data_IF_747127770480
#
_entry.id   IF_747127770480
#
_cell.length_a   1.000
_cell.length_b   1.000
_cell.length_c   1.000
_cell.angle_alpha   90.00
_cell.angle_beta   90.00
_cell.angle_gamma   90.00
#
_symmetry.space_group_name_H-M   'P 1'
#
loop_
_entity.id
_entity.type
_entity.pdbx_description
1 polymer ?
#
# COMPACT_ATOMS: atom_id res chain seq x y z
N UNK A 1 -27.46 12.88 5.88
CA UNK A 1 -25.99 12.75 6.57
C UNK A 1 -24.84 12.26 5.38
N UNK A 2 -23.84 13.47 5.82
CA UNK A 2 -23.25 13.69 4.63
C UNK A 2 -22.17 13.11 4.41
N UNK A 3 -21.71 12.08 2.93
CA UNK A 3 -20.97 11.12 2.65
C UNK A 3 -19.72 11.45 1.66
N UNK A 4 -18.54 11.30 1.64
CA UNK A 4 -17.32 11.58 1.49
C UNK A 4 -17.08 10.35 1.39
N UNK A 5 -15.69 10.12 -0.10
CA UNK A 5 -14.91 9.03 -0.29
C UNK A 5 -13.26 10.02 -1.09
N UNK A 6 -12.36 9.23 -0.74
CA UNK A 6 -11.04 9.93 -1.26
C UNK A 6 -10.29 8.66 -1.44
N UNK A 7 -9.09 9.40 -2.05
CA UNK A 7 -7.90 8.46 -2.17
C UNK A 7 -6.90 9.20 -1.80
N UNK A 8 -5.75 8.65 -1.84
CA UNK A 8 -3.70 9.08 -1.17
C UNK A 8 -3.18 8.73 -2.26
N UNK A 9 -2.52 9.58 -2.74
CA UNK A 9 -1.62 9.55 -3.85
C UNK A 9 -0.17 10.46 -3.66
N UNK A 10 0.49 9.84 -4.37
CA UNK A 10 2.10 10.29 -4.21
C UNK A 10 1.69 11.84 -5.75
N UNK A 11 2.26 12.58 -6.23
CA UNK A 11 2.15 13.46 -6.91
C UNK A 11 1.56 12.70 -8.79
N UNK A 12 2.56 12.39 -8.36
CA UNK A 12 2.47 11.69 -9.71
C UNK A 12 1.10 10.89 -10.16
N UNK A 13 0.35 10.03 -9.40
CA UNK A 13 -0.63 9.45 -9.32
C UNK A 13 -1.88 10.36 -8.80
N UNK A 14 -1.52 11.57 -9.13
CA UNK A 14 -3.19 12.44 -9.14
C UNK A 14 -4.04 12.30 -10.29
N UNK A 15 -3.38 11.64 -11.74
CA UNK A 15 -3.98 11.25 -13.05
C UNK A 15 -4.89 10.28 -12.22
N UNK A 16 -4.50 9.07 -11.96
CA UNK A 16 -5.02 8.17 -11.10
C UNK A 16 -5.99 8.25 -10.44
N UNK A 17 -5.71 8.59 -9.25
CA UNK A 17 -7.22 9.56 -8.51
C UNK A 17 -8.28 10.10 -9.16
N UNK A 18 -7.89 10.95 -10.18
CA UNK A 18 -9.06 11.23 -10.79
C UNK A 18 -9.88 10.89 -12.14
N UNK A 19 -9.07 9.77 -12.56
CA UNK A 19 -10.33 8.95 -12.93
C UNK A 19 -10.91 7.65 -12.34
N UNK A 20 -10.07 7.59 -11.08
CA UNK A 20 -11.29 6.97 -9.72
C UNK A 20 -12.43 7.91 -9.58
N UNK A 21 -11.66 8.89 -9.33
CA UNK A 21 -12.97 10.02 -9.33
C UNK A 21 -14.19 9.47 -10.40
N UNK A 22 -14.18 9.91 -11.47
CA UNK A 22 -14.83 10.00 -12.83
C UNK A 22 -15.57 8.56 -12.75
N UNK A 23 -14.83 6.93 -11.93
CA UNK A 23 -15.66 5.85 -12.13
C UNK A 23 -16.39 6.00 -11.25
N UNK A 24 -16.24 6.37 -9.97
CA UNK A 24 -17.00 6.69 -8.76
C UNK A 24 -18.24 7.47 -9.64
N UNK A 25 -17.68 8.97 -9.53
CA UNK A 25 -18.86 9.78 -9.57
C UNK A 25 -20.14 9.39 -11.10
N UNK A 26 -19.78 8.33 -11.74
CA UNK A 26 -20.63 8.11 -12.90
C UNK A 26 -22.08 7.26 -12.00
N UNK A 27 -21.77 6.82 -10.49
CA UNK A 27 -23.10 6.65 -10.05
C UNK A 27 -23.42 7.04 -8.83
N UNK A 28 -22.46 8.17 -8.09
CA UNK A 28 -22.91 8.71 -6.84
C UNK A 28 -22.69 10.21 -7.15
N UNK A 29 -23.11 10.95 -8.40
CA UNK A 29 -22.81 12.68 -8.52
C UNK A 29 -23.57 13.84 -7.71
N UNK A 30 -24.66 13.11 -7.49
CA UNK A 30 -26.10 13.89 -6.58
C UNK A 30 -25.72 13.74 -5.03
N UNK A 31 -24.90 12.83 -4.94
CA UNK A 31 -25.02 12.56 -3.24
C UNK A 31 -23.91 11.90 -2.44
N UNK A 32 -22.80 12.03 -2.94
CA UNK A 32 -21.39 11.97 -2.70
C UNK A 32 -20.47 13.01 -3.29
N UNK A 33 -19.16 13.78 -2.19
CA UNK A 33 -17.58 14.34 -2.20
C UNK A 33 -16.91 13.40 -2.61
N UNK A 34 -15.73 13.58 -3.26
CA UNK A 34 -14.61 13.19 -3.51
C UNK A 34 -13.38 14.25 -3.02
N UNK A 35 -12.23 13.26 -2.66
CA UNK A 35 -10.78 14.02 -2.08
C UNK A 35 -10.09 13.19 -3.15
N UNK A 36 -8.56 13.83 -3.50
CA UNK A 36 -7.49 13.26 -3.31
C UNK A 36 -6.69 14.12 -2.49
N UNK A 37 -6.03 13.54 -1.40
CA UNK A 37 -5.35 13.74 -0.97
C UNK A 37 -3.58 13.30 -1.26
N UNK A 38 -3.05 14.56 -1.21
CA UNK A 38 -1.37 14.39 -1.44
C UNK A 38 -0.53 13.69 -1.12
N UNK A 39 0.05 12.62 -0.59
CA UNK A 39 1.30 12.70 0.33
C UNK A 39 2.37 12.85 0.19
N UNK A 40 2.61 13.97 -1.02
CA UNK A 40 3.96 14.65 -1.52
C UNK A 40 4.05 16.16 -1.91
N UNK A 41 5.04 16.81 -2.16
CA UNK A 41 5.47 18.11 -2.03
C UNK A 41 4.92 18.24 -3.73
N UNK A 42 3.87 19.98 -3.67
CA UNK A 42 3.55 20.07 -5.05
C UNK A 42 3.37 21.81 -5.22
N UNK A 43 4.18 22.04 -5.97
CA UNK A 43 4.11 23.30 -6.19
C UNK A 43 3.07 24.19 -6.86
N UNK A 44 2.72 24.55 -6.31
CA UNK A 44 0.96 25.03 -6.99
C UNK A 44 0.97 25.98 -7.89
N UNK A 45 2.05 27.35 -7.64
CA UNK A 45 1.93 28.32 -8.37
C UNK A 45 2.52 27.77 -9.57
N UNK A 46 3.30 26.49 -9.71
CA UNK A 46 3.58 25.91 -11.11
C UNK A 46 2.36 25.22 -12.07
N UNK A 47 1.81 24.45 -11.09
CA UNK A 47 0.76 23.02 -11.58
C UNK A 47 -0.61 23.95 -11.24
N UNK A 48 -1.60 23.66 -12.14
CA UNK A 48 -3.03 24.55 -11.61
C UNK A 48 -3.09 22.47 -10.99
N UNK A 49 -3.79 22.57 -9.57
CA UNK A 49 -4.71 21.96 -9.55
C UNK A 49 -5.88 21.61 -9.05
N UNK A 50 -6.85 20.63 -9.68
CA UNK A 50 -8.23 20.89 -9.15
C UNK A 50 -8.64 21.22 -7.82
N UNK A 51 -9.97 21.22 -6.94
CA UNK A 51 -9.87 21.85 -6.15
C UNK A 51 -10.20 20.87 -5.17
N UNK A 52 -10.73 19.75 -5.26
CA UNK A 52 -10.75 18.43 -4.45
C UNK A 52 -9.15 18.09 -4.43
N UNK A 53 -8.12 18.44 -5.05
CA UNK A 53 -7.11 17.77 -4.93
C UNK A 53 -5.91 18.55 -3.87
N UNK A 54 -5.87 18.12 -2.68
CA UNK A 54 -5.38 18.74 -1.21
C UNK A 54 -4.13 17.73 -1.14
N UNK A 55 -2.66 19.14 -0.94
CA UNK A 55 -1.75 18.53 -0.28
C UNK A 55 -2.10 18.37 1.05
N UNK A 56 -1.75 17.51 1.32
CA UNK A 56 -1.66 17.26 2.61
C UNK A 56 -1.27 17.58 3.52
N UNK A 57 0.55 18.19 3.69
CA UNK A 57 1.13 19.02 3.88
C UNK A 57 0.39 20.32 4.94
N UNK A 58 -0.13 21.23 3.53
CA UNK A 58 -0.87 22.01 3.97
C UNK A 58 -1.82 22.15 5.27
N UNK A 59 -2.38 20.86 5.07
CA UNK A 59 -3.62 20.84 6.52
C UNK A 59 -3.11 19.66 7.67
N UNK A 60 -2.38 18.91 7.41
CA UNK A 60 -2.13 18.43 8.67
C UNK A 60 -1.53 18.72 10.06
N UNK A 61 -1.76 18.14 10.97
CA UNK A 61 -1.44 18.56 12.36
C UNK A 61 -0.06 17.78 12.43
N UNK A 62 0.60 17.38 11.79
CA UNK A 62 1.93 16.43 12.14
C UNK A 62 2.81 17.73 12.19
N UNK A 63 3.41 17.06 13.31
CA UNK A 63 4.88 18.43 13.26
C UNK A 63 5.99 18.31 12.33
N UNK A 64 6.27 19.44 12.23
CA UNK A 64 7.60 18.85 11.32
C UNK A 64 8.83 18.25 11.17
N UNK A 65 8.60 17.65 12.39
CA UNK A 65 9.72 16.80 12.74
C UNK A 65 9.02 15.40 12.68
N UNK A 66 7.53 14.82 13.42
CA UNK A 66 6.97 13.82 12.57
C UNK A 66 7.00 13.82 11.17
N UNK A 67 6.70 14.92 10.31
CA UNK A 67 6.93 14.85 8.95
C UNK A 67 8.19 14.24 7.87
N UNK A 68 8.98 15.07 8.52
CA UNK A 68 10.38 14.80 7.71
C UNK A 68 10.47 13.42 8.55
N UNK A 69 10.38 12.76 9.70
CA UNK A 69 10.62 11.88 10.13
C UNK A 69 9.97 10.05 9.10
N UNK A 70 8.46 10.62 8.93
CA UNK A 70 7.51 9.68 8.42
C UNK A 70 8.03 9.58 6.70
N UNK A 71 8.02 11.05 6.34
CA UNK A 71 8.76 11.19 4.61
C UNK A 71 9.78 10.68 4.29
N UNK A 72 11.05 10.37 5.61
CA UNK A 72 12.64 9.74 4.81
C UNK A 72 12.44 8.16 5.29
N UNK A 73 11.50 7.90 6.48
CA UNK A 73 11.66 6.45 6.89
C UNK A 73 10.81 5.36 6.12
N UNK A 74 9.85 6.09 5.47
CA UNK A 74 9.13 5.71 4.98
C UNK A 74 9.30 5.16 3.36
N UNK A 75 9.21 3.96 2.49
CA UNK A 75 9.17 4.32 1.28
C UNK A 75 7.66 5.01 0.64
N UNK A 76 7.47 5.46 -0.74
CA UNK A 76 6.23 6.08 -1.52
C UNK A 76 5.26 5.34 -0.59
N UNK A 77 5.20 4.19 -0.61
CA UNK A 77 3.92 3.15 -0.29
C UNK A 77 3.34 3.11 1.08
N UNK A 78 4.63 3.00 1.89
CA UNK A 78 4.49 2.77 2.95
C UNK A 78 4.21 4.73 3.42
N UNK A 79 4.61 5.83 3.48
CA UNK A 79 4.05 6.46 3.61
C UNK A 79 2.79 7.37 3.71
N UNK A 80 2.56 7.26 1.97
CA UNK A 80 0.79 6.97 1.38
C UNK A 80 -0.39 6.77 2.15
N UNK A 81 0.37 5.40 2.75
CA UNK A 81 -0.59 4.56 3.81
C UNK A 81 -0.95 5.11 4.93
N UNK A 82 0.62 5.62 5.66
CA UNK A 82 0.73 6.02 6.96
C UNK A 82 -0.44 6.91 7.45
N UNK A 83 -0.64 7.72 6.82
CA UNK A 83 -1.81 9.13 6.80
C UNK A 83 -2.57 8.70 6.48
N UNK A 84 -3.36 7.86 6.36
CA UNK A 84 -4.70 7.78 6.07
C UNK A 84 -5.53 7.40 7.05
N UNK A 85 -5.48 7.52 8.33
CA UNK A 85 -5.89 7.57 9.32
C UNK A 85 -6.50 9.45 9.85
N UNK A 86 -5.41 10.66 9.32
CA UNK A 86 -5.58 11.66 9.72
C UNK A 86 -6.40 12.23 8.66
N UNK A 87 -6.40 11.63 7.13
CA UNK A 87 -7.93 12.05 6.10
C UNK A 87 -8.65 11.80 6.91
N UNK A 88 -9.02 10.56 7.42
CA UNK A 88 -10.02 10.31 8.06
C UNK A 88 -11.11 11.35 8.85
N UNK A 89 -9.52 11.34 9.87
CA UNK A 89 -9.97 12.31 10.83
C UNK A 89 -10.04 13.70 10.41
N UNK A 90 -9.44 14.52 9.21
CA UNK A 90 -9.70 15.30 8.35
C UNK A 90 -11.27 15.64 7.74
N UNK A 91 -11.98 14.77 6.79
CA UNK A 91 -13.27 15.10 6.84
C UNK A 91 -14.16 14.76 7.97
N UNK A 92 -13.65 13.61 9.01
CA UNK A 92 -14.95 14.19 10.00
C UNK A 92 -15.01 15.46 10.50
N UNK A 93 -13.63 15.76 10.72
CA UNK A 93 -13.80 17.55 11.09
C UNK A 93 -14.45 18.46 9.91
N UNK A 94 -14.75 18.10 8.63
CA UNK A 94 -15.52 18.79 7.75
C UNK A 94 -16.62 18.64 7.92
N UNK A 95 -17.12 17.30 9.20
CA UNK A 95 -18.48 17.30 8.73
C UNK A 95 -19.48 16.34 8.15
N UNK A 96 -18.45 15.22 7.89
CA UNK A 96 -18.70 14.20 7.48
C UNK A 96 -19.14 13.10 8.02
N UNK A 97 -20.45 12.42 7.81
CA UNK A 97 -20.87 11.18 8.41
C UNK A 97 -20.12 9.82 8.47
N UNK A 98 -20.01 9.72 6.64
CA UNK A 98 -19.57 8.70 6.20
C UNK A 98 -18.24 8.90 5.04
N UNK A 99 -17.47 7.98 5.75
CA UNK A 99 -16.38 8.45 4.49
C UNK A 99 -15.51 6.89 4.41
N UNK A 100 -15.55 6.71 2.82
CA UNK A 100 -14.48 5.78 2.40
C UNK A 100 -13.44 5.69 1.86
N UNK A 101 -12.37 5.14 2.12
CA UNK A 101 -11.38 5.03 1.46
C UNK A 101 -11.29 4.46 -0.05
N UNK A 102 -10.91 4.20 -1.04
CA UNK A 102 -10.63 3.72 -2.33
C UNK A 102 -8.36 4.03 -2.42
N UNK A 103 -7.91 2.88 -3.00
CA UNK A 103 -6.46 3.06 -3.09
C UNK A 103 -6.50 3.56 -4.93
N UNK A 104 -5.58 4.17 -5.27
CA UNK A 104 -6.08 5.32 -6.37
C UNK A 104 -5.91 4.31 -7.68
N UNK A 105 -5.52 3.22 -7.47
CA UNK A 105 -5.37 2.37 -9.12
C UNK A 105 -7.12 1.53 -9.08
N UNK A 106 -8.11 1.54 -8.05
CA UNK A 106 -9.44 0.93 -8.02
C UNK A 106 -10.09 1.58 -9.10
N UNK A 107 -11.06 1.25 -9.88
CA UNK A 107 -12.03 1.52 -11.19
C UNK A 107 -13.33 0.66 -10.54
N UNK A 108 -14.38 1.90 -10.55
CA UNK A 108 -15.89 1.55 -9.83
C UNK A 108 -16.67 1.60 -10.97
N UNK A 109 -17.74 -0.35 -10.93
CA UNK A 109 -18.51 -0.98 -12.26
C UNK A 109 -20.28 -0.40 -11.51
N UNK A 110 -20.27 -0.48 -10.35
CA UNK A 110 -21.44 -0.28 -10.20
C UNK A 110 -21.12 0.66 -8.14
N UNK A 111 -22.87 0.70 -8.61
CA UNK A 111 -23.22 2.06 -6.81
C UNK A 111 -22.41 1.07 -5.59
N UNK A 112 -22.08 1.97 -5.09
CA UNK A 112 -21.51 1.40 -3.79
C UNK A 112 -22.19 1.62 -2.74
N UNK A 113 -23.29 1.47 -2.59
CA UNK A 113 -24.61 1.96 -2.12
C UNK A 113 -24.78 0.59 -0.45
N UNK A 114 -24.23 -0.71 -1.13
CA UNK A 114 -24.46 -1.53 0.06
C UNK A 114 -23.01 -1.22 0.98
N UNK A 115 -22.44 -0.21 0.77
CA UNK A 115 -21.33 0.27 1.73
C UNK A 115 -21.68 1.00 2.97
N UNK A 116 -22.70 1.84 2.07
CA UNK A 116 -23.30 3.48 3.44
C UNK A 116 -24.33 2.75 3.93
N UNK A 117 -24.99 1.89 3.56
CA UNK A 117 -25.98 1.11 4.07
C UNK A 117 -25.69 0.43 5.37
N UNK A 118 -24.22 -0.07 5.23
CA UNK A 118 -23.80 -1.20 6.26
C UNK A 118 -23.03 -0.19 7.32
N UNK A 119 -22.29 1.05 6.78
CA UNK A 119 -21.99 1.89 7.45
C UNK A 119 -23.67 2.40 8.86
N UNK A 120 -24.48 2.62 7.85
CA UNK A 120 -25.79 2.95 9.06
C UNK A 120 -25.94 2.46 10.13
N UNK A 121 -25.59 0.92 10.39
CA UNK A 121 -25.56 0.12 11.56
C UNK A 121 -24.19 -0.47 12.02
N UNK A 122 -22.94 -0.24 11.52
CA UNK A 122 -22.01 -0.30 12.06
C UNK A 122 -20.60 0.64 12.04
N UNK A 123 -20.38 0.56 12.85
CA UNK A 123 -19.04 1.81 12.85
C UNK A 123 -18.00 1.93 11.85
N UNK A 124 -17.50 0.77 11.29
CA UNK A 124 -16.09 0.22 10.27
C UNK A 124 -16.80 -1.17 9.47
N UNK A 125 -16.50 -0.60 8.38
CA UNK A 125 -16.44 -1.58 6.90
C UNK A 125 -15.70 -1.94 6.29
N UNK A 126 -14.99 -3.27 6.09
CA UNK A 126 -13.97 -3.86 5.07
C UNK A 126 -14.60 -5.23 4.22
N UNK A 127 -12.96 -5.16 3.75
CA UNK A 127 -13.74 -6.62 2.68
C UNK A 127 -12.23 -7.57 2.74
N UNK A 128 -12.72 -8.62 2.97
CA UNK A 128 -11.38 -9.71 2.86
C UNK A 128 -10.99 -9.72 2.04
N UNK A 129 -9.43 -10.17 2.29
CA UNK A 129 -8.54 -10.65 1.18
C UNK A 129 -9.05 -11.37 0.26
N UNK A 130 -9.68 -12.47 1.04
CA UNK A 130 -9.94 -13.66 0.35
C UNK A 130 -11.48 -14.13 0.77
N UNK A 131 -12.45 -14.22 0.00
CA UNK A 131 -14.00 -14.10 0.80
C UNK A 131 -14.61 -15.27 0.70
N UNK A 132 -13.28 -16.62 0.15
CA UNK A 132 -14.17 -17.96 0.33
C UNK A 132 -13.37 -19.22 1.08
N UNK A 133 -13.61 -19.92 1.40
CA UNK A 133 -12.98 -21.08 2.58
C UNK A 133 -12.60 -22.56 1.79
N UNK A 134 -11.28 -22.03 1.53
CA UNK A 134 -10.76 -22.77 0.57
C UNK A 134 -9.86 -24.26 1.13
N UNK A 135 -10.46 -25.70 0.89
CA UNK A 135 -10.21 -26.68 0.96
C UNK A 135 -8.69 -27.07 0.78
N UNK A 136 -9.02 -26.63 -0.76
CA UNK A 136 -7.83 -26.70 -1.39
C UNK A 136 -7.14 -25.75 -2.16
N UNK A 137 -6.71 -24.86 -1.46
CA UNK A 137 -6.15 -23.58 -1.82
C UNK A 137 -5.40 -23.82 -3.51
N UNK A 138 -5.76 -23.33 -4.44
CA UNK A 138 -5.47 -23.14 -5.94
C UNK A 138 -4.87 -21.93 -5.83
N UNK A 139 -4.95 -20.82 -5.43
CA UNK A 139 -4.32 -19.24 -5.43
C UNK A 139 -2.93 -19.17 -5.74
N UNK A 140 -2.84 -18.62 -6.66
CA UNK A 140 -1.24 -18.26 -7.17
C UNK A 140 -0.60 -17.59 -6.09
N UNK A 141 -0.75 -16.62 -5.59
CA UNK A 141 -0.52 -16.07 -3.82
C UNK A 141 -0.79 -17.11 -2.62
N UNK A 142 0.76 -17.79 -2.29
CA UNK A 142 0.46 -18.90 -1.71
C UNK A 142 0.09 -18.10 -0.06
N UNK A 143 -0.94 -18.88 0.69
CA UNK A 143 -1.56 -18.79 1.86
C UNK A 143 -0.96 -17.75 2.51
N UNK A 144 0.39 -18.30 3.34
CA UNK A 144 1.39 -17.92 4.31
C UNK A 144 1.22 -16.51 3.57
N UNK A 145 1.67 -15.67 2.15
CA UNK A 145 1.77 -14.45 2.55
C UNK A 145 0.36 -13.40 3.08
N UNK A 146 -0.66 -14.16 2.68
CA UNK A 146 -1.77 -13.67 3.62
C UNK A 146 -1.69 -13.51 4.84
N UNK A 147 -0.93 -14.08 5.91
CA UNK A 147 -0.89 -14.43 7.30
C UNK A 147 0.04 -13.34 7.35
N UNK A 148 1.02 -12.81 6.67
CA UNK A 148 2.13 -11.97 7.25
C UNK A 148 1.77 -10.78 6.53
N UNK A 149 0.95 -10.59 5.07
CA UNK A 149 0.31 -9.07 4.50
C UNK A 149 -0.63 -8.47 5.13
N UNK A 150 -1.60 -9.28 5.70
CA UNK A 150 -3.52 -9.04 6.36
C UNK A 150 -4.25 -10.12 5.93
N UNK A 151 -5.47 -10.38 6.48
CA UNK A 151 -6.68 -10.67 6.29
C UNK A 151 -7.75 -10.04 5.53
N UNK A 152 -7.58 -8.80 5.68
CA UNK A 152 -8.42 -7.39 5.22
C UNK A 152 -7.66 -7.18 3.83
N UNK A 153 -8.23 -6.97 2.58
CA UNK A 153 -7.60 -5.63 1.46
C UNK A 153 -8.01 -4.86 2.19
N UNK A 154 -7.08 -3.78 2.44
CA UNK A 154 -6.89 -1.77 2.40
C UNK A 154 -6.98 -0.98 1.75
N UNK A 155 -6.99 -1.30 0.18
CA UNK A 155 -7.66 -1.04 -0.94
C UNK A 155 -8.68 -0.25 -0.66
N UNK A 156 -9.49 -0.65 0.10
CA UNK A 156 -10.76 -0.46 0.59
C UNK A 156 -10.91 -0.15 2.08
N UNK A 157 -11.64 1.12 2.45
CA UNK A 157 -11.93 1.29 3.98
C UNK A 157 -13.42 1.93 3.92
N UNK A 158 -14.69 1.70 4.83
CA UNK A 158 -15.54 2.73 4.73
C UNK A 158 -15.74 2.86 6.55
N UNK A 159 -15.73 3.79 7.13
CA UNK A 159 -15.87 4.18 8.47
C UNK A 159 -16.52 5.35 8.68
N UNK A 160 -17.55 4.88 9.39
CA UNK A 160 -18.61 6.19 10.49
C UNK A 160 -18.03 6.97 11.47
N UNK A 161 -18.35 7.94 10.94
CA UNK A 161 -17.65 8.96 12.32
C UNK A 161 -18.41 9.00 13.85
N UNK A 162 -18.10 7.81 14.24
CA UNK A 162 -18.35 8.05 15.60
C UNK A 162 -17.60 8.16 16.62
N UNK A 163 -17.44 8.05 18.14
CA UNK A 163 -16.62 8.13 19.52
C UNK A 163 -16.04 7.22 19.19
N UNK A 164 -16.04 5.92 18.86
CA UNK A 164 -15.15 4.63 18.99
C UNK A 164 -14.49 4.52 17.46
N UNK A 165 -15.25 5.07 16.63
CA UNK A 165 -14.35 4.85 15.32
C UNK A 165 -12.64 6.49 15.58
N UNK A 166 -13.40 7.43 15.86
CA UNK A 166 -12.33 8.24 16.16
C UNK A 166 -11.34 7.91 16.80
N UNK A 167 -11.26 6.54 18.21
CA UNK A 167 -10.82 6.34 18.93
C UNK A 167 -9.83 5.44 18.32
N UNK A 168 -10.33 4.68 17.79
CA UNK A 168 -10.06 3.49 16.03
C UNK A 168 -8.54 4.14 15.18
N UNK A 169 -9.28 5.23 14.57
CA UNK A 169 -8.16 6.53 14.00
C UNK A 169 -6.77 6.72 14.51
N UNK A 170 -7.48 7.21 15.96
CA UNK A 170 -6.33 7.72 16.23
C UNK A 170 -5.39 6.81 17.25
N UNK A 171 -6.31 5.79 17.73
CA UNK A 171 -4.84 4.15 17.79
C UNK A 171 -4.30 3.83 16.53
N UNK A 172 -4.78 3.50 15.42
CA UNK A 172 -4.23 3.24 13.71
C UNK A 172 -3.29 4.53 13.86
N UNK A 173 -3.16 5.99 13.91
CA UNK A 173 -2.49 6.81 13.33
C UNK A 173 -1.42 6.61 14.23
N UNK A 174 -1.60 6.68 15.47
CA UNK A 174 0.06 6.20 16.98
C UNK A 174 0.69 5.42 16.06
N UNK A 175 0.29 3.98 15.49
CA UNK A 175 1.13 3.09 15.45
C UNK A 175 1.64 3.31 13.93
N UNK A 176 1.09 3.81 12.88
CA UNK A 176 1.75 4.08 11.64
C UNK A 176 2.63 5.47 11.51
N UNK A 177 2.50 6.22 12.77
CA UNK A 177 3.44 6.91 12.61
C UNK A 177 5.41 6.46 12.66
N UNK A 178 5.01 4.87 13.29
CA UNK A 178 6.47 4.12 13.82
C UNK A 178 6.84 2.75 13.00
N UNK A 179 4.92 2.34 11.86
CA UNK A 179 5.22 1.06 12.03
C UNK A 179 4.04 0.27 11.15
N UNK A 180 4.42 1.73 10.50
CA UNK A 180 3.69 1.54 8.63
C UNK A 180 4.73 0.26 7.35
N UNK A 181 5.87 0.46 7.76
CA UNK A 181 6.74 -0.88 6.78
C UNK A 181 5.98 -2.01 6.33
N UNK A 182 6.52 -2.33 5.21
CA UNK A 182 6.53 -3.53 4.72
C UNK A 182 7.75 -4.36 5.57
N UNK A 183 7.50 -5.04 6.97
CA UNK A 183 8.80 -5.40 7.49
C UNK A 183 7.88 -7.19 8.00
N UNK A 184 7.24 -7.85 6.85
CA UNK A 184 7.03 -9.46 7.69
C UNK A 184 8.06 -10.05 8.55
N UNK A 185 9.00 -9.93 9.05
CA UNK A 185 9.66 -10.24 10.18
C UNK A 185 9.06 -9.83 11.18
N UNK A 186 8.67 -8.93 11.80
CA UNK A 186 7.85 -8.57 12.78
C UNK A 186 6.39 -8.16 12.62
N UNK A 187 5.65 -8.71 11.50
CA UNK A 187 4.31 -8.58 11.52
C UNK A 187 3.97 -7.26 10.66
N UNK A 188 4.28 -6.39 10.55
CA UNK A 188 4.34 -5.29 9.39
C UNK A 188 3.89 -5.29 8.16
N UNK A 189 2.61 -4.76 7.51
CA UNK A 189 2.50 -4.54 6.22
C UNK A 189 1.96 -3.31 5.93
N UNK A 190 2.14 -2.25 6.08
CA UNK A 190 1.20 -0.58 6.02
C UNK A 190 0.49 -0.79 6.95
N UNK A 191 -0.67 0.08 6.84
CA UNK A 191 -1.57 0.20 7.40
C UNK A 191 -2.66 -0.65 7.54
N UNK A 192 -2.50 -2.20 6.32
CA UNK A 192 -3.43 -2.66 6.22
C UNK A 192 -3.33 -3.88 7.35
N UNK A 193 -2.38 -4.46 7.81
CA UNK A 193 -2.47 -5.50 8.71
C UNK A 193 -2.88 -5.41 9.81
N UNK A 194 -2.96 -4.21 10.61
CA UNK A 194 -3.32 -3.94 11.97
C UNK A 194 -4.67 -3.66 11.69
N UNK A 195 -5.64 -3.74 10.49
CA UNK A 195 -7.00 -4.38 10.53
C UNK A 195 -7.56 -5.36 11.06
N UNK A 196 -6.23 -6.79 11.06
CA UNK A 196 -6.57 -8.04 11.42
C UNK A 196 -7.13 -8.00 12.78
N UNK A 197 -6.72 -6.54 13.96
CA UNK A 197 -7.45 -6.79 15.62
C UNK A 197 -8.47 -6.38 15.51
N UNK A 198 -9.05 -5.99 14.47
CA UNK A 198 -10.48 -5.05 14.62
C UNK A 198 -11.98 -6.26 15.00
N UNK A 199 -11.21 -7.33 14.20
CA UNK A 199 -12.40 -8.21 14.70
C UNK A 199 -12.44 -8.85 16.32
N UNK A 200 -11.48 -8.98 16.47
CA UNK A 200 -11.46 -9.06 17.99
C UNK A 200 -11.68 -8.27 19.22
N UNK A 201 -11.34 -6.39 18.49
CA UNK A 201 -11.46 -5.39 19.63
C UNK A 201 -12.45 -4.95 19.37
N UNK A 202 -13.56 -5.33 18.24
CA UNK A 202 -14.66 -4.46 17.46
C UNK A 202 -16.22 -5.27 18.05
N UNK A 203 -15.68 -6.43 17.79
CA UNK A 203 -16.88 -7.37 17.36
C UNK A 203 -17.65 -7.21 15.92
N UNK A 204 -18.65 -7.93 16.18
CA UNK A 204 -19.31 -7.99 14.61
C UNK A 204 -20.61 -7.19 14.90
N UNK A 205 -20.70 -6.56 16.01
CA UNK A 205 -21.54 -4.93 16.56
C UNK A 205 -21.04 -3.91 15.88
N UNK A 206 -19.41 -3.83 15.92
CA UNK A 206 -19.11 -2.79 15.44
C UNK A 206 -18.18 -2.92 14.00
N UNK A 207 -17.61 -4.07 13.65
CA UNK A 207 -17.20 -4.15 12.73
C UNK A 207 -18.21 -5.29 11.65
N UNK A 208 -18.45 -4.31 10.02
CA UNK A 208 -18.96 -5.58 9.03
C UNK A 208 -17.83 -5.69 8.15
N UNK A 209 -18.08 -7.11 7.69
CA UNK A 209 -17.10 -7.49 6.59
C UNK A 209 -17.78 -7.97 5.75
N UNK A 210 -17.78 -7.06 4.23
CA UNK A 210 -18.82 -7.06 3.16
C UNK A 210 -18.17 -8.36 2.70
N UNK A 211 -18.62 -9.40 2.38
CA UNK A 211 -18.20 -10.71 1.67
C UNK A 211 -18.63 -10.99 -0.08
N UNK A 212 -19.29 -9.43 -0.15
CA UNK A 212 -19.47 -9.36 -1.74
C UNK A 212 -18.68 -9.95 -2.55
N UNK A 213 -18.47 -10.88 -3.64
CA UNK A 213 -17.35 -11.09 -4.59
C UNK A 213 -17.05 -10.39 -5.29
N UNK A 214 -17.74 -8.96 -5.67
CA UNK A 214 -17.43 -7.90 -6.61
C UNK A 214 -17.20 -6.76 -6.18
N UNK A 215 -16.67 -6.82 -4.55
CA UNK A 215 -16.40 -5.86 -4.00
C UNK A 215 -14.61 -6.34 -4.00
N UNK A 216 -13.54 -4.83 -4.10
CA UNK A 216 -12.25 -5.79 -3.96
C UNK A 216 -11.80 -6.75 -4.81
N UNK A 217 -12.15 -6.80 -5.65
CA UNK A 217 -11.95 -7.83 -6.60
C UNK A 217 -9.88 -7.21 -7.24
N UNK A 218 -9.20 -8.36 -7.10
CA UNK A 218 -8.14 -7.76 -7.03
C UNK A 218 -6.87 -9.16 -7.51
N UNK A 219 -5.32 -8.89 -7.92
CA UNK A 219 -4.78 -10.05 -8.67
C UNK A 219 -4.92 -11.37 -7.25
N UNK A 220 -4.78 -10.97 -5.93
CA UNK A 220 -4.89 -11.99 -5.16
C UNK A 220 -6.04 -12.92 -5.11
N UNK A 221 -7.29 -12.82 -5.55
CA UNK A 221 -8.50 -13.25 -5.28
C UNK A 221 -9.01 -13.43 -6.22
N UNK A 222 -8.39 -13.36 -7.59
CA UNK A 222 -8.59 -14.00 -9.60
C UNK A 222 -8.83 -15.33 -9.02
N UNK A 223 -8.21 -16.34 -8.57
CA UNK A 223 -8.31 -17.66 -8.27
C UNK A 223 -9.80 -17.80 -7.86
N UNK A 224 -10.17 -17.35 -6.96
CA UNK A 224 -11.98 -17.46 -6.26
C UNK A 224 -12.53 -16.71 -7.04
N UNK A 225 -12.80 -15.85 -8.06
CA UNK A 225 -13.58 -15.06 -8.29
C UNK A 225 -13.89 -15.16 -10.24
N UNK A 226 -14.71 -15.44 -10.51
CA UNK A 226 -15.01 -15.94 -12.02
C UNK A 226 -16.05 -14.57 -12.53
N UNK A 227 -15.83 -13.41 -13.57
CA UNK A 227 -16.03 -12.24 -14.12
C UNK A 227 -17.16 -13.10 -14.87
N UNK A 228 -18.78 -12.51 -15.33
CA UNK A 228 -19.40 -13.01 -16.13
C UNK A 228 -20.42 -12.06 -16.77
N UNK A 229 -20.85 -11.89 -18.19
CA UNK A 229 -21.64 -10.77 -18.75
C UNK A 229 -23.48 -11.56 -18.25
N UNK A 230 -24.54 -10.80 -17.48
CA UNK A 230 -25.50 -10.76 -17.16
C UNK A 230 -26.40 -10.11 -17.27
N UNK A 231 -27.90 -9.71 -18.14
CA UNK A 231 -28.47 -8.20 -18.62
C UNK A 231 -28.11 -7.34 -19.17
N UNK A 232 -26.78 -7.00 -19.28
CA UNK A 232 -25.89 -5.89 -19.64
C UNK A 232 -24.37 -5.21 -18.72
N UNK A 233 -24.95 -6.11 -16.93
CA UNK A 233 -23.91 -6.12 -15.85
C UNK A 233 -22.50 -7.29 -15.90
N UNK A 234 -21.90 -6.39 -15.87
CA UNK A 234 -21.08 -7.37 -15.47
C UNK A 234 -20.86 -8.23 -13.99
N UNK A 235 -21.28 -9.55 -13.78
CA UNK A 235 -21.68 -10.22 -12.54
C UNK A 235 -20.24 -11.15 -11.93
N UNK A 236 -19.93 -11.18 -11.23
CA UNK A 236 -18.60 -12.05 -10.25
C UNK A 236 -19.64 -13.38 -9.29
N UNK A 237 -19.09 -14.64 -9.68
CA UNK A 237 -19.21 -15.62 -9.00
C UNK A 237 -18.16 -16.29 -8.29
N UNK A 238 -18.61 -17.53 -7.52
CA UNK A 238 -17.44 -18.09 -7.24
C UNK A 238 -16.69 -19.36 -8.34
N UNK A 239 -15.00 -18.85 -8.90
CA UNK A 239 -14.88 -19.68 -9.67
C UNK A 239 -14.35 -21.28 -9.21
N UNK A 240 -14.58 -21.59 -7.75
CA UNK A 240 -14.00 -22.42 -7.05
C UNK A 240 -15.26 -23.22 -6.34
N UNK A 241 -15.38 -24.63 -6.81
CA UNK A 241 -16.40 -25.59 -5.79
C UNK A 241 -17.04 -25.53 -4.61
N UNK A 242 -15.98 -25.13 -3.55
CA UNK A 242 -15.89 -25.18 -2.12
C UNK A 242 -16.94 -24.14 -2.03
N UNK A 243 -17.11 -23.15 -2.14
CA UNK A 243 -17.86 -22.20 -1.69
C UNK A 243 -19.28 -22.12 -2.31
N UNK A 244 -20.25 -21.36 -1.86
CA UNK A 244 -22.19 -21.47 -2.25
C UNK A 244 -21.81 -20.82 -3.73
N UNK A 245 -22.69 -20.93 -4.43
CA UNK A 245 -23.18 -20.31 -5.58
C UNK A 245 -23.95 -19.37 -5.43
N UNK A 246 -23.38 -18.36 -5.27
CA UNK A 246 -23.26 -16.61 -4.93
C UNK A 246 -22.80 -15.72 -6.52
N UNK A 247 -23.59 -14.83 -6.27
CA UNK A 247 -23.65 -14.42 -7.56
C UNK A 247 -23.66 -12.88 -7.35
N UNK A 248 -23.00 -11.84 -7.50
CA UNK A 248 -22.58 -10.67 -6.87
C UNK A 248 -22.79 -9.71 -8.53
N UNK A 249 -22.87 -8.36 -8.33
CA UNK A 249 -22.58 -7.10 -9.85
C UNK A 249 -21.38 -7.05 -9.29
N UNK A 250 -19.93 -6.62 -10.16
CA UNK A 250 -18.60 -6.44 -10.13
C UNK A 250 -18.73 -4.98 -9.38
N UNK A 251 -18.34 -4.20 -8.28
CA UNK A 251 -19.20 -3.24 -7.88
C UNK A 251 -17.50 -2.45 -8.34
N UNK A 252 -16.49 -2.99 -7.50
CA UNK A 252 -15.01 -1.91 -7.83
C UNK A 252 -14.13 -3.31 -8.06
N UNK A 253 -12.72 -2.85 -8.96
CA UNK A 253 -11.75 -3.57 -9.31
C UNK A 253 -10.78 -3.00 -9.26
N UNK A 254 -9.54 -3.96 -8.24
CA UNK A 254 -8.15 -3.03 -7.41
C UNK A 254 -7.04 -3.47 -8.85
N UNK A 255 -6.52 -2.54 -9.57
CA UNK A 255 -5.71 -2.84 -10.41
C UNK A 255 -4.12 -2.94 -10.25
N UNK A 256 -4.15 -3.05 -8.72
CA UNK A 256 -2.64 -3.27 -8.21
C UNK A 256 -1.59 -4.25 -9.14
N UNK A 257 -0.39 -3.28 -9.18
CA UNK A 257 0.52 -4.08 -9.77
C UNK A 257 0.68 -3.82 -11.41
N UNK A 258 -0.13 -3.41 -11.56
CA UNK A 258 -0.12 -3.27 -13.32
C UNK A 258 0.47 -2.25 -13.81
N UNK A 259 0.86 -2.25 -14.98
CA UNK A 259 1.97 -0.72 -15.73
C UNK A 259 1.03 -0.10 -16.46
N UNK A 260 0.31 1.08 -15.64
CA UNK A 260 -0.93 2.34 -15.89
C UNK A 260 0.28 2.83 -17.37
N UNK A 261 1.01 3.27 -17.62
CA UNK A 261 1.80 3.81 -18.74
C UNK A 261 1.26 2.39 -19.98
N UNK A 262 1.85 1.61 -19.72
CA UNK A 262 1.85 0.67 -20.72
C UNK A 262 0.13 0.39 -21.19
N UNK A 263 -0.52 0.69 -20.46
CA UNK A 263 -1.84 0.68 -20.01
C UNK A 263 -2.94 1.63 -21.08
N UNK A 264 -2.37 2.56 -20.66
CA UNK A 264 -2.88 4.17 -21.57
C UNK A 264 -2.20 3.77 -22.91
N UNK A 265 -1.82 3.28 -23.70
CA UNK A 265 -1.30 2.88 -24.55
C UNK A 265 -2.14 1.62 -25.55
N UNK A 266 -2.72 0.94 -24.55
CA UNK A 266 -3.86 -0.78 -24.68
C UNK A 266 -3.10 -1.24 -24.50
N UNK A 267 -2.09 -1.59 -23.60
CA UNK A 267 -0.84 -2.44 -23.57
C UNK A 267 -1.22 -3.03 -22.10
N UNK A 268 -2.03 -4.28 -21.68
CA UNK A 268 -2.08 -5.03 -20.46
C UNK A 268 -0.80 -5.13 -20.12
N UNK A 269 -0.11 -5.32 -19.35
CA UNK A 269 1.06 -5.61 -18.32
C UNK A 269 1.19 -5.66 -16.89
N UNK A 270 1.64 -6.13 -16.28
CA UNK A 270 1.49 -6.38 -14.56
C UNK A 270 3.12 -6.30 -14.45
N UNK A 271 3.63 -5.65 -13.42
CA UNK A 271 4.77 -5.41 -13.01
C UNK A 271 5.24 -6.37 -12.05
N UNK A 272 4.10 -6.59 -10.64
CA UNK A 272 4.76 -6.79 -9.44
C UNK A 272 3.72 -8.36 -9.07
N UNK A 273 3.03 -8.37 -9.95
CA UNK A 273 2.62 -10.38 -9.66
C UNK A 273 3.30 -10.81 -10.46
N UNK A 274 4.02 -11.91 -10.17
CA UNK A 274 5.00 -13.57 -10.84
C UNK A 274 3.46 -14.53 -10.70
N UNK A 275 3.72 -14.87 -11.87
CA UNK A 275 2.56 -16.33 -12.09
C UNK A 275 1.10 -16.27 -11.99
N UNK A 276 0.70 -15.29 -12.37
CA UNK A 276 -0.68 -15.25 -11.80
C UNK A 276 -1.01 -15.69 -13.42
N UNK A 277 -2.64 -16.57 -13.30
CA UNK A 277 -2.96 -17.19 -14.30
C UNK A 277 -3.20 -16.03 -15.21
N UNK A 278 -3.32 -16.09 -16.34
CA UNK A 278 -4.35 -15.63 -17.52
C UNK A 278 -5.70 -16.00 -17.18
N UNK A 279 -6.36 -15.04 -16.80
CA UNK A 279 -7.80 -15.47 -16.74
C UNK A 279 -8.64 -14.43 -18.21
N UNK A 280 -9.09 -15.18 -19.08
CA UNK A 280 -9.76 -14.59 -19.99
C UNK A 280 -11.23 -13.88 -19.83
N UNK A 281 -11.66 -13.84 -18.41
CA UNK A 281 -12.75 -13.17 -17.99
C UNK A 281 -12.76 -12.26 -17.43
N UNK A 282 -11.35 -11.63 -17.13
CA UNK A 282 -11.27 -10.27 -16.71
C UNK A 282 -10.98 -9.03 -17.86
N UNK A 283 -10.85 -9.46 -18.96
CA UNK A 283 -10.95 -8.74 -20.31
C UNK A 283 -12.31 -7.61 -19.97
N UNK A 284 -13.38 -8.67 -19.41
CA UNK A 284 -14.77 -7.98 -19.38
C UNK A 284 -14.58 -6.28 -18.77
N UNK A 285 -13.95 -6.45 -17.52
CA UNK A 285 -13.29 -5.36 -16.72
C UNK A 285 -12.10 -4.27 -17.39
N UNK A 286 -11.08 -4.93 -17.90
CA UNK A 286 -10.04 -4.81 -18.24
C UNK A 286 -9.91 -3.73 -19.09
N UNK A 287 -10.76 -4.17 -20.34
CA UNK A 287 -10.54 -3.45 -21.41
C UNK A 287 -11.86 -2.16 -21.04
N UNK A 288 -12.74 -2.25 -19.95
CA UNK A 288 -13.00 -0.70 -19.32
C UNK A 288 -12.10 0.13 -18.96
N UNK A 289 -11.32 -0.33 -18.14
CA UNK A 289 -10.26 0.32 -17.49
C UNK A 289 -9.35 0.87 -18.43
N UNK A 290 -8.95 0.12 -19.23
CA UNK A 290 -7.98 0.59 -20.38
C UNK A 290 -8.74 2.07 -21.22
N UNK A 291 -9.77 1.70 -21.48
CA UNK A 291 -10.70 2.30 -22.73
C UNK A 291 -10.43 4.04 -21.21
N UNK A 292 -10.94 3.83 -20.15
CA UNK A 292 -10.83 4.39 -18.90
C UNK A 292 -9.58 6.10 -19.50
N UNK A 293 -8.48 5.00 -19.12
CA UNK A 293 -6.69 5.41 -18.96
C UNK A 293 -6.67 6.35 -20.59
N UNK A 294 -6.75 5.46 -21.74
CA UNK A 294 -6.43 6.00 -22.90
C UNK A 294 -7.59 7.07 -23.14
N UNK A 295 -8.93 7.74 -22.75
CA UNK A 295 -9.95 8.41 -22.77
C UNK A 295 -8.88 10.02 -21.99
N UNK A 296 -8.55 9.70 -20.34
CA UNK A 296 -7.65 10.22 -19.99
C UNK A 296 -6.35 10.65 -19.99
N UNK A 297 -6.22 10.39 -21.62
CA UNK A 297 -4.16 10.37 -21.31
C UNK A 297 -3.68 11.35 -20.90
N UNK A 298 -4.23 12.48 -21.60
CA UNK A 298 -3.73 14.02 -21.28
C UNK A 298 -3.68 14.37 -19.67
N UNK A 299 -5.00 13.70 -19.26
CA UNK A 299 -4.52 14.11 -17.26
C UNK A 299 -3.71 13.38 -16.66
N UNK A 300 -3.70 12.10 -16.90
CA UNK A 300 -2.72 10.99 -16.76
C UNK A 300 -0.99 11.44 -17.12
N UNK A 301 -0.93 12.12 -18.10
CA UNK A 301 0.56 12.38 -18.58
C UNK A 301 1.10 13.83 -18.18
N UNK A 302 -0.22 14.45 -17.13
CA UNK A 302 0.19 15.84 -16.95
C UNK A 302 0.79 15.48 -15.67
N UNK A 303 1.02 14.54 -14.81
CA UNK A 303 0.99 14.11 -13.73
C UNK A 303 2.44 12.86 -13.65
N UNK A 304 2.33 11.78 -14.05
CA UNK A 304 2.62 10.58 -14.41
C UNK A 304 4.21 10.75 -14.12
N UNK A 305 4.63 11.41 -14.91
CA UNK A 305 5.98 12.44 -14.87
C UNK A 305 6.71 12.84 -14.10
N UNK A 306 6.19 13.23 -13.22
CA UNK A 306 6.71 14.02 -12.12
C UNK A 306 7.33 13.19 -11.16
N UNK A 307 8.41 13.51 -10.33
CA UNK A 307 9.16 13.05 -9.29
C UNK A 307 8.88 12.89 -8.02
N UNK A 308 8.62 11.86 -7.06
CA UNK A 308 8.47 11.89 -5.96
C UNK A 308 9.03 12.97 -5.11
N UNK A 309 8.61 13.52 -4.20
CA UNK A 309 9.97 14.39 -3.39
C UNK A 309 10.62 14.02 -2.68
N UNK A 310 9.87 12.94 -1.94
CA UNK A 310 11.00 12.48 -0.80
C UNK A 310 11.86 10.86 -1.79
N UNK A 311 12.21 10.81 -2.58
CA UNK A 311 12.91 9.77 -3.41
C UNK A 311 13.98 10.33 -3.15
N UNK A 312 14.63 11.39 -2.94
CA UNK A 312 15.97 11.80 -3.25
C UNK A 312 16.63 12.81 -2.10
N UNK A 313 17.73 12.89 -1.91
CA UNK A 313 18.23 13.69 -1.05
C UNK A 313 18.78 15.26 -1.62
N UNK A 314 18.67 15.96 -0.84
CA UNK A 314 19.13 17.82 -1.46
C UNK A 314 19.59 18.02 -2.88
N UNK A 315 20.69 16.50 -2.71
CA UNK A 315 21.27 16.89 -4.23
C UNK A 315 21.18 16.16 -5.57
N UNK A 316 19.95 15.50 -5.37
CA UNK A 316 19.34 14.19 -6.50
C UNK A 316 19.66 13.01 -6.15
N UNK A 317 20.45 12.78 -5.20
CA UNK A 317 20.79 11.22 -5.46
C UNK A 317 19.51 10.72 -4.54
N UNK A 318 19.17 9.45 -5.61
CA UNK A 318 18.58 8.54 -4.72
C UNK A 318 18.65 8.37 -3.11
N UNK A 319 17.36 8.12 -2.39
CA UNK A 319 17.48 7.56 -1.00
C UNK A 319 16.99 6.02 -1.05
N UNK A 320 17.55 4.93 -0.93
CA UNK A 320 17.44 3.38 -0.98
C UNK A 320 16.68 3.39 0.44
N UNK A 321 15.82 2.18 -0.37
CA UNK A 321 15.08 1.26 1.29
C UNK A 321 16.31 0.93 2.12
N UNK A 322 17.55 0.97 2.10
CA UNK A 322 17.97 0.34 3.34
C UNK A 322 18.42 1.52 3.81
N UNK A 323 18.89 3.06 3.22
CA UNK A 323 19.67 4.06 4.08
C UNK A 323 18.27 4.45 4.75
N UNK A 324 17.06 4.22 4.54
CA UNK A 324 15.24 4.99 4.99
C UNK A 324 15.77 4.17 6.40
N UNK A 325 15.97 2.48 6.03
CA UNK A 325 15.45 1.39 6.87
C UNK A 325 16.75 1.95 8.30
N UNK A 326 18.35 2.47 7.94
CA UNK A 326 19.04 2.55 8.92
C UNK A 326 18.78 3.80 9.77
N UNK A 327 18.59 4.86 8.66
CA UNK A 327 17.83 6.02 9.69
C UNK A 327 16.72 6.15 10.57
N UNK A 328 15.96 5.04 10.23
CA UNK A 328 15.12 4.39 11.54
C UNK A 328 15.69 4.05 12.70
N UNK A 329 16.79 2.64 12.14
CA UNK A 329 17.48 2.31 13.81
C UNK A 329 18.02 2.88 13.75
N UNK A 330 18.97 4.03 13.47
CA UNK A 330 19.69 5.29 14.01
C UNK A 330 18.23 6.33 15.17
N UNK A 331 17.13 6.25 14.53
CA UNK A 331 16.35 7.16 15.53
C UNK A 331 15.71 6.19 16.37
N UNK A 332 15.50 4.95 16.61
CA UNK A 332 15.41 4.18 17.82
C UNK A 332 16.13 4.07 18.67
N UNK A 333 17.79 4.14 18.27
CA UNK A 333 18.29 4.50 19.04
C UNK A 333 18.79 5.74 20.07
N UNK A 334 17.86 6.54 20.21
CA UNK A 334 18.04 7.40 20.50
C UNK A 334 18.89 8.91 19.89
N UNK A 335 19.27 8.68 18.47
CA UNK A 335 19.96 9.65 17.70
C UNK A 335 18.86 10.29 17.05
N UNK A 336 19.77 11.97 17.00
CA UNK A 336 18.89 12.64 16.59
C UNK A 336 19.28 13.08 15.23
N UNK A 337 18.10 12.92 13.73
CA UNK A 337 18.78 13.32 13.12
C UNK A 337 17.84 14.71 12.63
N UNK A 338 17.74 15.59 12.05
CA UNK A 338 16.96 16.78 12.29
C UNK A 338 16.69 16.98 10.67
N UNK A 339 17.88 16.86 9.84
CA UNK A 339 17.47 17.39 8.41
C UNK A 339 18.13 15.93 7.71
N UNK A 340 17.86 14.81 7.58
CA UNK A 340 18.01 13.26 6.75
C UNK A 340 18.24 13.60 5.44
N UNK A 341 17.20 14.49 4.95
CA UNK A 341 17.38 14.94 3.35
C UNK A 341 18.84 15.68 3.04
N UNK A 342 19.56 15.82 4.21
CA UNK A 342 20.84 17.23 3.45
C UNK A 342 21.86 16.57 3.32
N UNK A 343 22.73 16.77 2.23
CA UNK A 343 23.85 16.73 1.98
C UNK A 343 25.09 17.14 2.36
N UNK A 344 24.38 18.35 3.26
CA UNK A 344 25.65 18.65 3.80
C UNK A 344 26.58 18.41 5.05
N UNK A 345 27.75 18.94 5.24
CA UNK A 345 28.91 18.57 6.63
C UNK A 345 27.89 17.88 7.85
N UNK A 346 28.78 16.69 8.26
CA UNK A 346 28.26 15.93 9.08
C UNK A 346 26.78 15.83 9.40
N UNK A 347 25.94 15.65 7.77
CA UNK A 347 24.66 14.94 7.55
C UNK A 347 24.38 13.55 7.83
N UNK A 348 23.49 13.07 7.94
CA UNK A 348 23.32 11.66 7.49
C UNK A 348 23.93 10.77 6.08
N UNK A 349 23.55 11.69 5.16
CA UNK A 349 24.35 11.62 3.74
C UNK A 349 25.59 11.50 4.35
N UNK A 350 26.49 12.47 4.64
CA UNK A 350 28.05 12.41 4.62
C UNK A 350 28.65 11.10 5.52
N UNK A 351 27.77 10.49 6.42
CA UNK A 351 28.33 9.70 6.96
C UNK A 351 27.81 8.09 6.45
N UNK A 352 26.42 8.21 5.55
CA UNK A 352 26.73 7.19 4.84
C UNK A 352 27.97 7.05 3.21
N UNK A 353 28.18 8.24 2.85
CA UNK A 353 29.09 8.56 1.79
C UNK A 353 30.22 8.13 2.34
N UNK A 354 30.95 8.55 3.48
CA UNK A 354 32.11 8.02 4.52
C UNK A 354 32.65 6.44 3.90
N UNK A 355 31.38 5.58 4.23
CA UNK A 355 30.69 4.01 4.57
C UNK A 355 30.87 3.96 2.79
N UNK A 356 31.11 4.68 1.58
CA UNK A 356 30.74 4.29 0.41
C UNK A 356 29.12 3.55 0.27
N UNK A 357 28.49 4.12 0.60
CA UNK A 357 27.20 3.28 0.68
C UNK A 357 26.43 4.38 -0.10
N UNK A 358 26.41 5.24 -0.92
CA UNK A 358 26.03 6.64 -1.75
C UNK A 358 26.00 5.84 -3.11
N UNK A 359 25.41 5.56 -3.78
CA UNK A 359 25.41 4.59 -5.58
C UNK A 359 24.60 5.54 -6.12
N UNK A 360 25.20 5.79 -7.59
CA UNK A 360 24.27 6.06 -8.65
C UNK A 360 23.06 5.07 -9.00
N UNK A 361 23.46 3.98 -9.08
CA UNK A 361 22.43 2.73 -9.12
C UNK A 361 21.73 2.67 -8.20
N UNK A 362 19.93 2.51 -8.72
CA UNK A 362 19.58 2.11 -7.61
C UNK A 362 19.35 0.55 -7.50
N UNK A 363 19.71 0.26 -6.03
CA UNK A 363 19.69 -0.95 -5.65
C UNK A 363 18.33 -1.46 -5.70
N UNK A 364 17.09 -0.99 -4.98
CA UNK A 364 16.08 -1.31 -4.76
C UNK A 364 15.02 -1.87 -5.93
N UNK A 365 15.95 -1.78 -6.69
CA UNK A 365 15.16 -2.42 -8.41
C UNK A 365 15.88 -3.66 -8.63
N UNK A 366 17.37 -3.96 -7.84
CA UNK A 366 17.17 -5.04 -7.93
C UNK A 366 16.40 -6.42 -6.68
N UNK A 367 16.11 -7.04 -7.16
CA UNK A 367 15.17 -8.39 -6.45
C UNK A 367 15.64 -9.57 -7.02
N UNK A 368 15.73 -10.37 -6.08
CA UNK A 368 16.24 -11.78 -6.45
C UNK A 368 16.14 -12.36 -8.00
N UNK A 369 15.05 -11.80 -8.65
CA UNK A 369 14.46 -12.49 -9.99
C UNK A 369 15.46 -11.82 -11.22
N UNK A 370 16.33 -10.65 -10.68
CA UNK A 370 17.37 -10.21 -11.60
C UNK A 370 18.61 -9.92 -11.60
N UNK A 371 18.93 -10.45 -10.42
CA UNK A 371 20.48 -10.36 -9.75
C UNK A 371 21.05 -11.98 -10.15
N UNK A 372 22.05 -11.72 -10.89
CA UNK A 372 22.79 -12.72 -11.61
C UNK A 372 22.97 -13.55 -10.96
N UNK A 373 23.13 -14.93 -10.93
CA UNK A 373 23.99 -16.08 -10.80
C UNK A 373 23.49 -16.12 -8.98
N UNK A 374 22.16 -15.92 -8.50
CA UNK A 374 21.78 -15.87 -7.76
C UNK A 374 21.81 -17.64 -6.96
N UNK A 375 21.53 -18.53 -7.80
CA UNK A 375 21.92 -20.17 -7.10
C UNK A 375 22.92 -20.16 -6.90
N UNK A 376 24.36 -19.68 -7.78
CA UNK A 376 25.58 -20.22 -6.84
C UNK A 376 25.70 -19.45 -5.79
N UNK A 377 25.58 -17.81 -5.41
CA UNK A 377 25.66 -16.92 -4.31
C UNK A 377 25.05 -17.83 -3.51
N UNK A 378 23.87 -18.61 -3.34
CA UNK A 378 23.08 -19.29 -2.58
C UNK A 378 24.10 -20.53 -1.90
N UNK A 379 24.29 -21.31 -3.25
CA UNK A 379 25.06 -22.31 -3.11
C UNK A 379 26.82 -21.59 -1.88
N UNK A 380 27.08 -20.57 -2.22
CA UNK A 380 28.55 -20.21 -2.04
C UNK A 380 28.42 -19.88 -0.32
N UNK A 381 27.35 -19.23 0.07
CA UNK A 381 26.68 -18.89 1.50
C UNK A 381 26.34 -20.48 1.97
N UNK A 382 25.38 -21.40 1.86
CA UNK A 382 25.44 -22.66 2.15
C UNK A 382 26.96 -23.24 2.53
N UNK A 383 27.70 -23.24 1.35
CA UNK A 383 29.45 -23.66 2.03
C UNK A 383 29.96 -22.63 3.09
N UNK A 384 29.96 -21.18 2.85
CA UNK A 384 30.80 -20.60 3.93
C UNK A 384 29.80 -21.42 5.52
N UNK A 385 28.07 -21.44 5.62
CA UNK A 385 27.43 -21.63 6.95
C UNK A 385 28.15 -23.41 7.27
N UNK A 386 28.43 -24.29 6.01
CA UNK A 386 29.21 -25.61 6.55
C UNK A 386 30.27 -25.22 7.11
N UNK A 387 31.28 -24.70 6.40
CA UNK A 387 32.42 -24.16 6.99
C UNK A 387 32.45 -24.10 8.61
N UNK A 388 31.61 -23.01 8.77
CA UNK A 388 31.63 -22.24 10.25
C UNK A 388 31.10 -23.36 10.99
N UNK A 389 29.83 -24.35 10.47
CA UNK A 389 29.54 -25.62 11.46
C UNK A 389 30.83 -26.37 12.30
N UNK A 390 31.85 -26.78 10.81
CA UNK A 390 32.52 -27.60 10.76
C UNK A 390 33.71 -26.94 12.09
N UNK A 391 33.79 -25.71 12.51
CA UNK A 391 34.59 -24.76 13.00
C UNK A 391 34.24 -24.89 14.53
N UNK A 392 32.86 -24.28 14.48
CA UNK A 392 32.48 -24.10 15.75
C UNK A 392 31.56 -25.36 16.50
N UNK A 393 31.15 -26.23 15.69
CA UNK A 393 30.68 -27.24 16.59
C UNK A 393 29.65 -26.95 16.49
N UNK A 394 28.60 -27.93 16.48
CA UNK A 394 26.89 -28.05 17.02
C UNK A 394 26.18 -27.21 17.39
N UNK A 395 26.67 -26.78 19.08
CA UNK A 395 25.85 -26.06 20.11
C UNK A 395 26.18 -24.79 19.76
N UNK A 396 27.87 -24.60 18.99
CA UNK A 396 27.95 -22.94 19.09
C UNK A 396 27.27 -22.89 17.47
N UNK A 397 26.87 -23.50 16.80
CA UNK A 397 26.46 -23.21 15.36
C UNK A 397 24.80 -23.20 15.53
N UNK A 398 24.46 -23.58 16.67
CA UNK A 398 22.96 -23.62 17.34
C UNK A 398 22.35 -21.74 17.40
N UNK A 399 23.41 -21.69 18.09
CA UNK A 399 22.79 -20.43 18.76
C UNK A 399 23.49 -19.15 18.03
N UNK A 400 24.55 -19.58 17.19
CA UNK A 400 24.78 -18.62 16.23
C UNK A 400 23.65 -18.65 15.18
N UNK A 401 23.09 -19.25 14.71
CA UNK A 401 21.66 -19.42 13.48
C UNK A 401 20.33 -18.78 14.29
N UNK A 402 20.31 -19.29 15.74
CA UNK A 402 19.46 -18.07 16.82
C UNK A 402 19.54 -16.51 16.53
N UNK A 403 20.96 -16.58 16.60
CA UNK A 403 21.36 -15.38 16.88
C UNK A 403 21.15 -14.15 15.46
N UNK A 404 20.79 -15.08 14.47
CA UNK A 404 20.60 -14.24 13.07
C UNK A 404 19.77 -13.70 12.48
N UNK A 405 18.49 -13.79 13.60
CA UNK A 405 17.00 -13.61 13.37
C UNK A 405 17.08 -11.64 14.02
N UNK A 406 18.27 -11.61 15.09
CA UNK A 406 18.96 -10.23 15.08
C UNK A 406 19.47 -9.51 14.12
N UNK A 407 20.06 -9.93 13.29
CA UNK A 407 20.27 -9.25 11.85
C UNK A 407 19.78 -9.55 10.84
N UNK A 408 18.53 -10.05 10.40
CA UNK A 408 17.54 -9.97 9.60
C UNK A 408 16.92 -8.70 8.97
N UNK A 409 16.88 -7.77 9.71
CA UNK A 409 16.46 -6.05 9.83
C UNK A 409 17.53 -5.40 9.32
N UNK A 410 17.24 -4.52 8.20
CA UNK A 410 18.03 -3.85 8.14
C UNK A 410 18.68 -2.70 9.02
N UNK A 411 17.78 -1.83 10.02
CA UNK A 411 18.12 -1.10 10.83
C UNK A 411 18.55 -1.40 11.99
N UNK A 412 18.88 -3.02 12.38
CA UNK A 412 19.93 -3.13 12.95
C UNK A 412 21.02 -3.31 12.78
N UNK A 413 21.33 -2.98 11.37
CA UNK A 413 22.37 -2.88 10.78
C UNK A 413 23.50 -1.74 11.34
N UNK A 414 22.73 -0.48 11.89
CA UNK A 414 23.61 0.78 12.28
C UNK A 414 24.94 0.93 12.56
N UNK A 415 25.65 -0.58 13.14
CA UNK A 415 27.15 -0.61 13.38
C UNK A 415 27.43 -0.40 12.42
N UNK A 416 27.27 -0.67 11.30
CA UNK A 416 28.13 -0.65 10.05
C UNK A 416 28.66 1.10 9.66
N UNK A 417 27.67 1.94 10.16
CA UNK A 417 28.24 3.33 9.87
C UNK A 417 28.16 4.27 11.61
N UNK A 418 27.95 3.49 12.58
CA UNK A 418 28.41 3.53 13.80
C UNK A 418 29.93 3.63 14.38
N UNK A 419 30.56 4.30 14.78
CA UNK A 419 31.93 4.08 15.55
C UNK A 419 31.79 3.67 16.56
N UNK A 420 32.44 2.12 17.21
CA UNK A 420 32.52 1.69 18.23
C UNK A 420 33.00 2.98 19.39
#
# INVERSE_FOLDING_TARGET
>A
MKKCSFTIVAKNYIGLGLILEQSLMKFHKSDLDFYIFVADEIDIEKIQIPENVIPVRNISDYTETEWTDMSFKYDLTEFCTSIKPFCFQYLFSKGYDYTIYFDPDICVFSPVTEIFEKLKTHDIVLTPQVAGIHVNYTGEHPEWAMNVNGIFNLGFCGIKRTELSMKILMWWRERLKNDCFVDRSVGNFTDQKWMDWLPALLGNEHLYVIRNLGMNMAPWNYFERQLFLRDGDIMVKSRTYDNNDKEDKLVFLHFAGYDYQKMKKGIVYRKRIENLKEYDDLKLATDIYVKMLIKNANTFDKYISMQYSYATYDDGNSISSFHRRLYHGLTLSGKKILNPFSTSKNSFYSILNKYHMIKKENIDKLTQRNISNIENKRKMIGIMFKCLYHLIGYKRYVLFVKSLYNYCRPELHTFLIEKK
#
